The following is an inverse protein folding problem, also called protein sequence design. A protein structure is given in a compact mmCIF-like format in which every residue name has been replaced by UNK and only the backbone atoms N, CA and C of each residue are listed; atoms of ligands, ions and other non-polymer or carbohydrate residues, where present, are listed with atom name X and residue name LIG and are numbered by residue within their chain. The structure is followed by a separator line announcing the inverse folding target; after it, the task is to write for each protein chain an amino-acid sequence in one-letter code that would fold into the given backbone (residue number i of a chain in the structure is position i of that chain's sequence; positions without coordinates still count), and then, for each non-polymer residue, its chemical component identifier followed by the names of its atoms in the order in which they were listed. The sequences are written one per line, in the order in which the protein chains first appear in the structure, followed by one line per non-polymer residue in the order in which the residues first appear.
data_IF_541620467921
#
_entry.id   IF_541620467921
#
_cell.length_a   1.000
_cell.length_b   1.000
_cell.length_c   1.000
_cell.angle_alpha   90.00
_cell.angle_beta   90.00
_cell.angle_gamma   90.00
#
_symmetry.space_group_name_H-M   'P 1'
#
loop_
_entity.id
_entity.type
_entity.pdbx_description
1 polymer ?
#
# COMPACT_ATOMS: atom_id res chain seq x y z
N UNK A 1 -1.29 14.04 -7.30
CA UNK A 1 0.14 14.76 -7.35
C UNK A 1 1.07 14.09 -7.17
N UNK A 2 2.32 14.66 -6.82
CA UNK A 2 3.29 14.10 -6.97
C UNK A 2 4.16 12.84 -7.85
N UNK A 3 3.52 12.28 -8.82
CA UNK A 3 3.88 11.18 -9.59
C UNK A 3 5.21 11.61 -9.97
N UNK A 4 5.59 12.53 -10.60
CA UNK A 4 6.54 12.83 -11.55
C UNK A 4 7.50 12.44 -10.70
N UNK A 5 7.55 12.72 -9.32
CA UNK A 5 8.90 12.99 -8.15
C UNK A 5 9.10 11.29 -7.84
N UNK A 6 8.37 10.90 -7.54
CA UNK A 6 7.83 9.34 -7.49
C UNK A 6 8.13 8.66 -8.45
N UNK A 7 8.00 8.80 -9.44
CA UNK A 7 8.16 8.35 -11.06
C UNK A 7 10.20 8.62 -11.01
N UNK A 8 10.39 9.62 -10.60
CA UNK A 8 12.22 9.86 -10.83
C UNK A 8 12.95 9.30 -9.91
N UNK A 9 12.30 8.75 -8.47
CA UNK A 9 12.72 8.66 -7.45
C UNK A 9 13.08 6.71 -8.11
N UNK A 10 11.81 6.28 -8.50
CA UNK A 10 11.90 4.76 -8.92
C UNK A 10 12.97 4.50 -10.03
N UNK A 11 13.09 5.29 -11.15
CA UNK A 11 14.44 5.30 -11.71
C UNK A 11 15.71 5.29 -11.43
N UNK A 12 15.70 6.16 -10.36
CA UNK A 12 17.41 6.66 -9.55
C UNK A 12 17.59 5.45 -8.41
N UNK A 13 16.47 5.16 -7.68
CA UNK A 13 16.48 4.16 -6.34
C UNK A 13 15.98 2.18 -7.16
N UNK A 14 17.67 1.43 -7.08
CA UNK A 14 16.71 0.11 -7.45
C UNK A 14 15.67 -0.79 -6.49
N UNK A 15 15.72 -0.04 -5.53
CA UNK A 15 15.17 -0.86 -3.91
C UNK A 15 14.01 -0.10 -3.56
N UNK A 16 13.46 0.93 -4.74
CA UNK A 16 12.35 1.38 -4.56
C UNK A 16 11.12 1.29 -5.71
N UNK A 17 9.87 1.10 -5.08
CA UNK A 17 8.58 0.54 -6.21
C UNK A 17 7.82 1.64 -5.95
N UNK A 18 6.85 2.50 -6.96
CA UNK A 18 6.07 3.10 -6.96
C UNK A 18 4.50 2.48 -7.12
N UNK A 19 3.57 2.58 -7.10
CA UNK A 19 2.06 1.61 -7.38
C UNK A 19 1.59 2.48 -7.53
N UNK A 20 0.71 3.00 -8.49
CA UNK A 20 -0.56 3.99 -8.26
C UNK A 20 -2.10 3.26 -8.99
N UNK A 21 -2.72 3.39 -8.12
CA UNK A 21 -4.36 2.62 -7.86
C UNK A 21 -5.38 3.89 -8.29
N UNK A 22 -6.23 3.42 -9.31
CA UNK A 22 -7.60 4.69 -9.67
C UNK A 22 -8.57 3.86 -9.60
N UNK A 23 -9.74 4.11 -8.68
CA UNK A 23 -10.75 3.35 -8.48
C UNK A 23 -11.95 3.70 -9.67
N UNK A 24 -12.05 5.10 -10.10
CA UNK A 24 -12.69 5.20 -11.25
C UNK A 24 -12.11 6.22 -12.56
N UNK A 25 -11.17 5.83 -12.93
CA UNK A 25 -10.61 5.92 -13.88
C UNK A 25 -10.19 4.79 -15.11
N UNK A 26 -11.39 4.81 -15.76
CA UNK A 26 -11.26 3.49 -16.98
C UNK A 26 -9.99 3.46 -18.06
N UNK A 27 -9.71 4.56 -18.51
CA UNK A 27 -8.46 4.84 -19.20
C UNK A 27 -7.32 4.49 -18.45
N UNK A 28 -7.11 4.49 -17.48
CA UNK A 28 -6.00 3.90 -16.69
C UNK A 28 -5.57 2.87 -16.84
N UNK A 29 -4.42 2.45 -17.38
CA UNK A 29 -3.71 1.33 -17.61
C UNK A 29 -2.95 0.80 -16.61
N UNK A 30 -2.76 1.26 -15.63
CA UNK A 30 -2.48 0.44 -14.20
C UNK A 30 -3.30 0.10 -13.14
N UNK A 31 -3.00 -0.15 -11.92
CA UNK A 31 -3.93 -0.82 -11.14
C UNK A 31 -4.99 -0.16 -10.91
N UNK A 32 -6.28 -0.50 -10.91
CA UNK A 32 -7.76 -0.43 -11.12
C UNK A 32 -8.37 -0.72 -9.28
N UNK A 33 -9.07 -0.08 -9.07
CA UNK A 33 -9.69 -0.30 -7.79
C UNK A 33 -9.28 0.25 -6.35
N UNK A 34 -9.09 -0.56 -5.43
CA UNK A 34 -8.73 0.20 -4.50
C UNK A 34 -7.24 -0.20 -4.03
N UNK A 35 -6.34 -0.01 -3.15
CA UNK A 35 -4.79 -0.09 -2.93
C UNK A 35 -4.66 -1.39 -2.06
N UNK A 36 -5.82 -1.96 -1.43
CA UNK A 36 -5.33 -3.26 -0.45
C UNK A 36 -4.97 -4.48 -1.69
N UNK A 37 -5.91 -4.90 -2.74
CA UNK A 37 -5.49 -5.60 -3.91
C UNK A 37 -3.57 -5.23 -4.13
N UNK A 38 -2.82 -4.55 -4.12
CA UNK A 38 -1.39 -4.08 -4.52
C UNK A 38 -0.36 -5.05 -3.81
N UNK A 39 -0.97 -4.52 -2.37
CA UNK A 39 0.32 -5.05 -1.34
C UNK A 39 -0.46 -6.14 -0.40
N UNK A 40 -1.72 -6.84 -0.98
CA UNK A 40 -1.71 -8.18 -0.47
C UNK A 40 -1.29 -8.99 -1.39
N UNK A 41 -1.21 -8.65 -2.85
CA UNK A 41 -0.44 -9.52 -3.72
C UNK A 41 1.21 -9.68 -3.31
N UNK A 42 0.92 -8.61 -3.63
CA UNK A 42 2.99 -8.29 -3.08
C UNK A 42 3.53 -9.19 -1.83
N UNK A 43 2.91 -8.96 -0.32
CA UNK A 43 3.26 -9.07 0.90
C UNK A 43 2.53 -10.41 1.27
N UNK A 44 2.28 -11.57 0.35
CA UNK A 44 1.43 -13.07 0.87
C UNK A 44 2.23 -13.40 1.83
N UNK A 45 3.47 -13.40 1.63
CA UNK A 45 4.12 -14.23 2.39
C UNK A 45 4.81 -13.58 3.50
N UNK A 46 4.50 -14.07 4.56
CA UNK A 46 4.83 -12.84 6.20
C UNK A 46 6.60 -12.97 5.97
N UNK A 47 6.92 -11.58 6.26
CA UNK A 47 8.29 -11.27 6.80
C UNK A 47 8.66 -10.66 7.98
N UNK A 48 9.73 -11.17 9.06
CA UNK A 48 9.58 -10.60 10.31
C UNK A 48 10.30 -8.55 9.63
N UNK A 49 11.04 -8.81 8.88
CA UNK A 49 11.88 -7.31 8.99
C UNK A 49 11.19 -6.58 8.01
N UNK A 50 9.59 -6.43 8.31
CA UNK A 50 8.86 -5.42 7.36
C UNK A 50 8.32 -4.76 8.17
N UNK A 51 8.23 -3.61 7.75
CA UNK A 51 7.02 -2.07 8.56
C UNK A 51 6.00 -1.78 7.94
N UNK A 52 5.26 -1.79 7.44
CA UNK A 52 3.89 -1.63 6.92
C UNK A 52 3.58 0.23 7.43
N UNK A 53 3.73 1.21 6.94
CA UNK A 53 3.55 2.90 7.11
C UNK A 53 2.38 2.94 6.10
N UNK A 54 0.73 3.50 7.32
CA UNK A 54 -0.12 3.56 6.33
C UNK A 54 -0.97 5.10 6.61
N UNK A 55 -1.60 5.74 6.09
CA UNK A 55 -2.07 6.80 6.06
C UNK A 55 -3.39 7.12 5.08
N UNK A 56 -4.00 7.86 5.51
CA UNK A 56 -5.74 7.54 5.21
C UNK A 56 -6.53 7.98 5.95
N UNK A 57 -7.65 7.57 5.76
CA UNK A 57 -9.07 7.11 5.88
C UNK A 57 -9.62 6.69 6.90
N UNK A 58 -10.55 6.25 8.04
CA UNK A 58 -10.36 5.58 9.15
C UNK A 58 -10.54 4.02 8.47
N UNK A 59 -11.49 3.81 8.22
CA UNK A 59 -12.33 2.93 7.55
C UNK A 59 -11.13 2.23 6.32
N UNK A 60 -10.22 2.88 5.74
CA UNK A 60 -9.64 2.20 4.52
C UNK A 60 -8.17 1.66 5.57
N UNK A 61 -8.02 2.11 6.34
CA UNK A 61 -6.99 1.73 7.53
C UNK A 61 -7.25 0.38 8.55
N UNK A 62 -8.68 0.77 8.66
CA UNK A 62 -9.13 -0.67 9.04
C UNK A 62 -9.53 -1.81 8.34
N UNK A 63 -9.70 -1.58 7.03
CA UNK A 63 -9.32 -2.51 6.22
C UNK A 63 -8.34 -3.13 6.19
N UNK A 64 -7.00 -1.90 5.92
CA UNK A 64 -5.74 -2.22 5.36
C UNK A 64 -5.51 -3.40 6.79
N UNK A 65 -5.51 -2.61 8.12
CA UNK A 65 -5.05 -3.42 9.74
C UNK A 65 -5.47 -4.99 9.20
N UNK A 66 -6.64 -5.19 8.57
CA UNK A 66 -7.62 -6.60 8.89
C UNK A 66 -7.30 -7.35 7.46
N UNK A 67 -6.98 -6.75 6.72
CA UNK A 67 -6.01 -7.44 5.49
C UNK A 67 -4.69 -7.68 6.19
N UNK A 68 -3.84 -7.30 6.32
CA UNK A 68 -2.40 -7.22 7.11
C UNK A 68 -2.47 -8.46 7.97
N UNK A 69 -2.77 -8.13 9.31
CA UNK A 69 -2.91 -8.91 10.33
C UNK A 69 -3.66 -9.98 9.97
N UNK A 70 -4.65 -9.92 10.35
CA UNK A 70 -5.84 -10.65 10.09
C UNK A 70 -5.89 -11.87 9.28
N UNK A 71 -5.79 -11.37 7.58
CA UNK A 71 -5.53 -12.58 7.04
C UNK A 71 -4.35 -12.74 6.57
N UNK A 72 -3.45 -12.17 6.22
CA UNK A 72 -2.15 -12.26 5.76
C UNK A 72 -0.98 -12.89 6.89
N UNK A 73 -1.42 -12.54 8.26
CA UNK A 73 -0.67 -13.02 9.71
C UNK A 73 0.54 -12.06 10.53
N UNK A 74 0.83 -11.18 9.65
CA UNK A 74 1.30 -10.22 10.13
C UNK A 74 1.39 -9.77 11.22
N UNK A 75 2.57 -9.44 12.38
CA UNK A 75 2.31 -8.86 13.80
C UNK A 75 1.92 -6.91 13.79
N UNK A 76 0.83 -7.30 14.98
CA UNK A 76 0.74 -5.70 14.96
C UNK A 76 1.61 -4.79 15.13
N UNK A 77 2.54 -4.95 15.66
CA UNK A 77 3.62 -4.47 15.89
C UNK A 77 4.48 -3.96 14.70
N UNK A 78 4.38 -4.47 13.32
CA UNK A 78 4.64 -4.24 12.05
C UNK A 78 3.96 -3.07 11.68
N UNK A 79 2.65 -2.79 12.13
CA UNK A 79 1.78 -2.03 10.98
C UNK A 79 1.28 -0.53 12.01
N UNK A 80 1.90 0.40 11.34
CA UNK A 80 1.67 1.81 11.82
C UNK A 80 1.32 2.76 11.15
N UNK A 81 0.40 3.57 11.48
CA UNK A 81 -1.07 4.06 10.75
C UNK A 81 -1.08 5.49 11.61
N UNK A 82 -1.26 6.47 10.62
CA UNK A 82 -2.12 7.83 10.78
C UNK A 82 -3.21 7.97 10.34
N UNK A 83 -4.29 8.47 11.32
CA UNK A 83 -5.69 8.86 10.56
C UNK A 83 -5.92 10.59 10.36
N UNK A 84 -6.23 10.29 8.98
CA UNK A 84 -7.05 11.34 8.67
C UNK A 84 -8.42 11.65 8.78
N UNK A 85 -9.16 11.77 9.98
CA UNK A 85 -10.45 12.07 10.18
C UNK A 85 -10.85 10.88 11.12
#
# INVERSE_FOLDING_TARGET
MYRQEFEQLQSELNDFQYSIVLSREPSWQGHQGYVHSVYTEQYQQVRENIAFYLCGWSNMIDDAVENLVVKLGYDQSQVHYELYG
#
